data_IF_523412325146
#
_entry.id   IF_523412325146
#
_cell.length_a   1.000
_cell.length_b   1.000
_cell.length_c   1.000
_cell.angle_alpha   90.00
_cell.angle_beta   90.00
_cell.angle_gamma   90.00
#
_symmetry.space_group_name_H-M   'P 1'
#
loop_
_entity.id
_entity.type
_entity.pdbx_description
1 polymer ?
#
# COMPACT_ATOMS: atom_id res chain seq x y z
N UNK A 1 6.41 -19.67 3.36
CA UNK A 1 5.36 -18.66 3.88
C UNK A 1 4.75 -19.31 5.40
N UNK A 2 5.28 -18.38 6.47
CA UNK A 2 4.44 -18.99 7.60
C UNK A 2 3.30 -18.38 7.97
N UNK A 3 2.43 -18.80 8.51
CA UNK A 3 1.43 -18.11 9.21
C UNK A 3 0.65 -18.47 10.68
N UNK A 4 0.05 -17.82 11.58
CA UNK A 4 0.03 -17.91 12.50
C UNK A 4 -0.96 -19.26 13.08
N UNK A 5 -0.99 -19.96 13.39
CA UNK A 5 -1.38 -21.53 14.07
C UNK A 5 -2.99 -21.30 14.85
N UNK A 6 -3.19 -19.95 15.43
CA UNK A 6 -4.21 -19.65 16.09
C UNK A 6 -5.35 -18.83 15.67
N UNK A 7 -4.86 -18.17 14.26
CA UNK A 7 -5.92 -17.47 13.82
C UNK A 7 -6.01 -17.54 11.78
N UNK A 8 -4.35 -18.36 11.32
CA UNK A 8 -4.76 -18.61 10.31
C UNK A 8 -3.83 -17.45 9.59
N UNK A 9 -3.43 -15.97 10.19
CA UNK A 9 -3.57 -14.88 9.47
C UNK A 9 -1.45 -14.91 8.93
N UNK A 10 -1.35 -14.31 8.54
CA UNK A 10 -0.27 -14.18 7.68
C UNK A 10 1.12 -13.43 8.45
N UNK A 11 2.03 -14.34 9.22
CA UNK A 11 2.84 -13.35 9.72
C UNK A 11 3.89 -12.10 9.57
N UNK A 12 3.96 -10.71 9.43
CA UNK A 12 4.73 -9.76 9.23
C UNK A 12 6.11 -10.23 9.75
N UNK A 13 7.13 -9.78 9.30
CA UNK A 13 8.33 -9.42 9.74
C UNK A 13 8.32 -7.87 10.38
N UNK A 14 8.57 -8.04 11.71
CA UNK A 14 8.78 -6.51 12.44
C UNK A 14 9.63 -6.20 13.11
N UNK A 15 10.82 -5.59 12.93
CA UNK A 15 12.33 -5.83 14.05
C UNK A 15 12.58 -7.23 14.38
N UNK A 16 12.99 -7.61 13.01
CA UNK A 16 13.49 -9.08 13.02
C UNK A 16 12.44 -10.20 13.81
N UNK A 17 11.52 -9.76 13.81
CA UNK A 17 10.61 -10.79 14.73
C UNK A 17 9.23 -11.17 13.22
N UNK A 18 8.60 -12.15 13.68
CA UNK A 18 7.58 -12.79 12.76
C UNK A 18 6.24 -12.39 13.60
N UNK A 19 5.52 -11.03 13.64
CA UNK A 19 4.51 -10.50 14.35
C UNK A 19 3.08 -11.20 13.45
N UNK A 20 2.02 -11.72 14.50
CA UNK A 20 0.57 -11.85 13.86
C UNK A 20 -0.11 -10.15 14.38
N UNK A 21 -0.53 -9.94 13.02
CA UNK A 21 -1.61 -8.78 13.61
C UNK A 21 -2.60 -8.77 13.91
N UNK A 22 -2.98 -10.39 14.09
CA UNK A 22 -4.20 -10.30 14.46
C UNK A 22 -4.94 -10.88 16.27
N UNK A 23 -3.59 -11.48 16.43
CA UNK A 23 -3.52 -12.19 17.89
C UNK A 23 -2.34 -11.21 18.38
N UNK A 24 -1.70 -10.30 17.81
CA UNK A 24 -0.54 -9.43 18.43
C UNK A 24 0.47 -10.77 19.50
N UNK A 25 0.52 -11.64 18.62
CA UNK A 25 1.83 -12.79 19.15
C UNK A 25 2.80 -12.47 18.02
N UNK A 26 4.49 -12.38 18.85
CA UNK A 26 5.36 -12.70 18.35
C UNK A 26 6.26 -13.87 18.13
N UNK A 27 6.86 -13.97 17.06
CA UNK A 27 7.41 -15.73 17.00
C UNK A 27 8.84 -15.15 16.23
N UNK A 28 9.79 -16.22 17.15
CA UNK A 28 11.17 -16.05 16.62
C UNK A 28 11.26 -15.99 14.86
N UNK A 29 12.55 -15.30 14.42
CA UNK A 29 12.59 -15.71 13.48
C UNK A 29 13.84 -17.22 13.37
N UNK A 30 13.53 -18.13 12.96
CA UNK A 30 14.48 -18.90 12.88
C UNK A 30 15.28 -18.96 11.96
N UNK A 31 16.43 -18.36 12.36
CA UNK A 31 17.80 -17.90 11.47
C UNK A 31 18.51 -18.84 10.30
N UNK A 32 17.98 -19.94 10.01
CA UNK A 32 18.27 -21.28 9.29
C UNK A 32 17.58 -21.66 8.02
N UNK A 33 17.53 -20.41 7.31
CA UNK A 33 17.45 -21.11 5.73
C UNK A 33 18.35 -20.19 4.91
N UNK A 34 19.37 -20.45 4.31
CA UNK A 34 19.82 -19.00 3.41
C UNK A 34 18.97 -19.16 2.14
N UNK A 35 18.06 -18.17 1.52
CA UNK A 35 17.20 -18.21 0.45
C UNK A 35 18.03 -18.57 -0.68
N UNK A 36 17.76 -19.72 -1.27
CA UNK A 36 19.20 -19.95 -2.65
C UNK A 36 17.74 -19.30 -3.76
N UNK A 37 18.23 -18.25 -4.43
CA UNK A 37 17.38 -17.90 -5.16
C UNK A 37 17.82 -19.36 -6.72
N UNK A 38 16.43 -19.71 -6.70
CA UNK A 38 16.67 -21.00 -7.65
C UNK A 38 16.19 -20.59 -9.00
N UNK A 39 15.60 -19.63 -9.48
CA UNK A 39 15.55 -18.89 -11.04
C UNK A 39 15.60 -17.34 -10.54
N UNK A 40 16.56 -16.97 -11.68
CA UNK A 40 16.84 -15.22 -12.07
C UNK A 40 15.84 -15.25 -13.43
N UNK A 41 15.03 -14.64 -13.27
CA UNK A 41 14.01 -13.83 -14.05
C UNK A 41 14.74 -12.53 -14.79
N UNK A 42 15.37 -13.12 -15.84
CA UNK A 42 16.03 -12.07 -17.02
C UNK A 42 15.23 -11.38 -17.61
N UNK A 43 14.70 -10.00 -17.47
CA UNK A 43 13.61 -9.08 -18.53
C UNK A 43 14.57 -8.81 -19.30
N UNK A 44 13.66 -9.12 -21.04
CA UNK A 44 14.75 -8.83 -21.96
C UNK A 44 13.77 -7.15 -21.99
N UNK A 45 15.22 -6.42 -23.04
CA UNK A 45 14.56 -4.61 -23.05
C UNK A 45 12.79 -5.18 -23.61
N UNK A 46 13.08 -5.70 -24.51
CA UNK A 46 11.06 -5.82 -25.28
C UNK A 46 10.65 -5.60 -24.55
N UNK A 47 10.47 -6.36 -23.31
CA UNK A 47 9.67 -6.99 -22.36
C UNK A 47 8.89 -5.51 -21.74
N UNK A 48 10.18 -4.12 -21.51
CA UNK A 48 9.73 -2.96 -20.77
C UNK A 48 8.32 -2.86 -21.86
N UNK A 49 7.91 -2.29 -21.01
CA UNK A 49 6.23 -1.36 -21.54
C UNK A 49 6.65 -0.42 -21.52
N UNK A 50 6.01 0.44 -22.64
CA UNK A 50 6.62 2.21 -22.75
C UNK A 50 5.67 2.82 -21.48
N UNK A 51 6.56 3.35 -20.80
CA UNK A 51 5.81 4.17 -20.23
C UNK A 51 5.37 5.82 -21.25
N UNK A 52 4.50 5.46 -21.33
CA UNK A 52 3.23 6.25 -21.92
C UNK A 52 3.04 7.67 -21.00
N UNK A 53 4.21 8.60 -21.02
CA UNK A 53 3.94 9.71 -20.09
C UNK A 53 3.28 10.48 -20.95
N UNK A 54 1.86 10.30 -20.78
CA UNK A 54 0.91 11.39 -21.39
C UNK A 54 1.17 12.75 -20.38
N UNK A 55 0.98 13.67 -21.26
CA UNK A 55 1.18 15.24 -20.20
C UNK A 55 -0.24 15.03 -20.02
N UNK A 56 0.16 14.97 -18.53
CA UNK A 56 -1.54 15.23 -17.43
C UNK A 56 -1.75 16.64 -18.31
N UNK A 57 -3.02 17.16 -18.43
CA UNK A 57 -3.65 18.06 -19.17
C UNK A 57 -3.04 18.78 -17.75
N UNK A 58 -2.74 19.97 -17.75
CA UNK A 58 -2.24 20.63 -16.44
C UNK A 58 -3.14 22.01 -16.51
N UNK A 59 -4.76 21.74 -17.44
CA UNK A 59 -5.59 22.63 -17.78
C UNK A 59 -6.33 22.72 -17.05
N UNK A 60 -7.44 21.40 -16.43
CA UNK A 60 -8.34 21.58 -15.67
C UNK A 60 -8.11 21.60 -14.21
N UNK A 61 -7.75 22.79 -13.91
CA UNK A 61 -7.70 23.19 -11.90
C UNK A 61 -8.71 23.97 -12.12
N UNK A 62 -9.85 22.55 -11.50
CA UNK A 62 -10.74 23.30 -10.95
C UNK A 62 -10.83 24.41 -11.00
N UNK A 63 -12.02 25.71 -11.20
CA UNK A 63 -13.00 26.87 -11.34
C UNK A 63 -12.21 27.33 -9.91
N UNK A 64 -12.26 28.93 -9.58
CA UNK A 64 -12.48 29.09 -8.50
C UNK A 64 -13.56 29.21 -7.97
N UNK A 65 -14.40 29.35 -9.16
CA UNK A 65 -16.02 28.71 -8.13
C UNK A 65 -16.48 27.29 -8.09
N UNK A 66 -15.78 26.41 -8.90
CA UNK A 66 -15.99 25.13 -8.24
C UNK A 66 -15.56 24.76 -6.91
N UNK A 67 -14.12 25.21 -6.84
CA UNK A 67 -13.63 25.28 -5.22
C UNK A 67 -14.45 25.96 -4.04
N UNK A 68 -15.17 26.84 -4.44
CA UNK A 68 -15.92 27.70 -3.66
C UNK A 68 -17.07 26.71 -3.30
N UNK A 69 -17.98 26.32 -4.12
CA UNK A 69 -19.07 25.75 -4.10
C UNK A 69 -18.59 24.34 -3.13
N UNK A 70 -17.50 23.79 -3.44
CA UNK A 70 -16.99 22.24 -2.25
C UNK A 70 -16.88 23.11 -1.12
N UNK A 71 -16.63 24.30 -0.90
CA UNK A 71 -15.75 24.59 0.58
C UNK A 71 -17.15 25.16 1.07
N UNK A 72 -18.17 25.57 0.57
CA UNK A 72 -19.51 25.58 0.91
C UNK A 72 -20.19 24.72 1.70
N UNK A 73 -20.13 23.63 0.76
CA UNK A 73 -20.86 22.91 1.29
C UNK A 73 -20.00 21.86 2.17
N UNK A 74 -19.42 21.65 2.39
CA UNK A 74 -18.58 21.14 3.35
C UNK A 74 -18.11 21.87 4.93
N UNK A 75 -18.40 23.65 4.82
CA UNK A 75 -18.64 24.24 6.07
C UNK A 75 -19.90 24.45 6.53
N UNK A 76 -21.06 23.95 5.85
CA UNK A 76 -22.36 23.58 6.31
C UNK A 76 -22.36 22.29 7.25
N UNK A 77 -21.73 21.05 6.48
CA UNK A 77 -21.54 19.92 7.52
C UNK A 77 -20.89 19.74 8.80
N UNK A 78 -20.05 20.78 9.39
CA UNK A 78 -19.73 20.61 10.24
C UNK A 78 -20.44 21.91 11.03
N UNK A 79 -21.40 22.23 10.73
CA UNK A 79 -22.18 22.72 11.55
C UNK A 79 -23.36 22.42 12.25
N UNK A 80 -23.63 21.71 11.96
CA UNK A 80 -25.22 20.73 11.88
C UNK A 80 -24.35 19.36 13.27
N UNK A 81 -23.50 19.62 13.72
CA UNK A 81 -23.48 18.46 14.98
C UNK A 81 -23.16 19.46 15.83
N UNK A 82 -24.23 19.92 16.75
CA UNK A 82 -24.46 19.96 18.32
C UNK A 82 -25.86 21.02 18.33
#
# INVERSE_FOLDING_TARGET
>A
MRFCDQCGNMLIPKNGKLLCKACEEEFELDTSEDYKIKKSIKHDEKESAPIVVKESLKGDRISGDDRKAYEDLFDIADGDAY
#
